data_IF_299512023347
#
_entry.id   IF_299512023347
#
_cell.length_a   1.000
_cell.length_b   1.000
_cell.length_c   1.000
_cell.angle_alpha   90.00
_cell.angle_beta   90.00
_cell.angle_gamma   90.00
#
_symmetry.space_group_name_H-M   'P 1'
#
loop_
_entity.id
_entity.type
_entity.pdbx_description
1 polymer ?
#
# COMPACT_ATOMS: atom_id res chain seq x y z
N UNK A 1 -8.26 -6.90 6.51
CA UNK A 1 -8.54 -5.55 6.52
C UNK A 1 -9.03 -4.97 5.61
N UNK A 2 -9.56 -3.65 5.69
CA UNK A 2 -10.51 -3.18 4.52
C UNK A 2 -10.46 -2.72 3.21
N UNK A 3 -11.29 -2.98 2.78
CA UNK A 3 -11.15 -2.26 1.11
C UNK A 3 -12.33 -0.99 1.00
N UNK A 4 -12.00 -0.21 0.57
CA UNK A 4 -12.63 0.99 0.27
C UNK A 4 -13.56 0.89 -1.09
N UNK A 5 -14.71 0.41 -0.93
CA UNK A 5 -14.77 -0.07 -1.99
C UNK A 5 -16.31 1.56 -2.43
N UNK A 6 -17.07 2.12 -1.65
CA UNK A 6 -16.97 3.62 -1.61
C UNK A 6 -16.23 4.69 -1.39
N UNK A 7 -15.97 5.39 -2.07
CA UNK A 7 -15.16 6.77 -2.15
C UNK A 7 -15.52 8.11 -2.65
N UNK A 8 -16.04 8.69 -1.94
CA UNK A 8 -16.54 10.31 -2.20
C UNK A 8 -15.23 11.30 -1.99
N UNK A 9 -13.88 11.08 -3.17
CA UNK A 9 -13.35 11.53 -3.06
C UNK A 9 -13.28 12.62 -4.92
N UNK A 10 -12.26 13.40 -5.17
CA UNK A 10 -12.12 14.02 -6.01
C UNK A 10 -11.82 13.17 -7.42
N UNK A 11 -11.85 12.70 -8.10
CA UNK A 11 -11.54 12.13 -9.56
C UNK A 11 -10.09 11.94 -9.54
N UNK A 12 -9.32 12.73 -9.78
CA UNK A 12 -8.06 12.68 -9.78
C UNK A 12 -7.00 11.92 -8.75
N UNK A 13 -7.71 11.82 -7.18
CA UNK A 13 -7.26 10.93 -6.36
C UNK A 13 -7.14 9.53 -6.68
N UNK A 14 -8.52 9.57 -7.05
CA UNK A 14 -9.00 8.15 -7.47
C UNK A 14 -8.23 7.53 -8.46
N UNK A 15 -7.76 8.32 -9.16
CA UNK A 15 -6.94 7.85 -10.43
C UNK A 15 -5.33 7.94 -9.76
N UNK A 16 -4.62 8.38 -9.32
CA UNK A 16 -3.31 8.24 -8.73
C UNK A 16 -3.76 6.63 -7.80
N UNK A 17 -4.56 6.92 -7.21
CA UNK A 17 -4.73 5.96 -6.00
C UNK A 17 -4.83 4.30 -6.73
N UNK A 18 -5.25 4.81 -7.80
CA UNK A 18 -5.81 3.19 -8.70
C UNK A 18 -4.55 2.98 -9.50
N UNK A 19 -3.51 4.12 -9.91
CA UNK A 19 -2.21 3.88 -10.60
C UNK A 19 -1.42 3.38 -9.97
N UNK A 20 -1.45 3.96 -8.80
CA UNK A 20 -0.35 3.19 -7.30
C UNK A 20 -0.56 1.64 -7.53
N UNK A 21 -2.28 1.43 -7.17
CA UNK A 21 -1.95 -0.25 -6.75
C UNK A 21 -1.90 -0.88 -8.12
N UNK A 22 -2.58 -0.56 -9.39
CA UNK A 22 -2.00 -1.04 -10.36
C UNK A 22 -0.30 -1.29 -10.21
N UNK A 23 0.40 -0.33 -10.38
CA UNK A 23 2.21 -0.49 -10.33
C UNK A 23 2.10 -1.50 -9.29
N UNK A 24 2.14 -1.52 -7.65
CA UNK A 24 1.84 -2.43 -6.98
C UNK A 24 1.48 -3.44 -6.67
N UNK A 25 1.09 -4.18 -8.21
CA UNK A 25 0.34 -5.35 -8.11
C UNK A 25 1.50 -5.83 -9.45
N UNK A 26 1.95 -4.84 -10.43
CA UNK A 26 2.78 -5.38 -11.37
C UNK A 26 4.06 -5.73 -11.19
N UNK A 27 4.38 -4.86 -10.14
CA UNK A 27 5.64 -5.41 -9.78
C UNK A 27 5.88 -6.11 -8.06
N UNK A 28 5.13 -6.07 -7.23
CA UNK A 28 5.31 -7.48 -6.32
C UNK A 28 4.34 -8.67 -6.82
N UNK A 29 3.44 -9.01 -7.77
CA UNK A 29 2.75 -10.05 -7.90
C UNK A 29 2.03 -10.34 -6.83
N UNK A 30 1.44 -9.33 -5.93
CA UNK A 30 0.28 -9.18 -5.16
C UNK A 30 -1.16 -9.34 -5.46
N UNK A 31 -1.76 -9.57 -5.39
CA UNK A 31 -3.68 -9.73 -6.01
C UNK A 31 -4.22 -9.12 -5.46
N UNK A 32 -3.78 -8.11 -4.54
CA UNK A 32 -4.70 -7.25 -3.31
C UNK A 32 -5.45 -5.99 -4.43
N UNK A 33 -6.34 -5.47 -3.80
CA UNK A 33 -6.98 -4.84 -4.39
C UNK A 33 -6.90 -3.22 -3.68
N UNK A 34 -6.64 -3.52 -2.64
CA UNK A 34 -6.54 -1.72 -1.95
C UNK A 34 -5.69 -2.33 -0.74
N UNK A 35 -4.21 -1.88 -0.99
CA UNK A 35 -3.01 -2.27 -0.56
C UNK A 35 -2.61 -1.12 0.58
N UNK A 36 -2.94 0.17 1.08
CA UNK A 36 -2.71 1.15 1.59
C UNK A 36 -3.87 1.11 2.57
N UNK A 37 -4.95 0.52 2.94
CA UNK A 37 -6.21 0.97 4.00
C UNK A 37 -5.64 0.90 5.21
N UNK A 38 -5.93 1.64 5.86
CA UNK A 38 -5.06 1.62 7.53
C UNK A 38 -5.85 0.80 8.09
N UNK A 39 -7.53 0.61 8.12
CA UNK A 39 -8.19 0.02 8.74
C UNK A 39 -8.03 -1.81 8.30
N UNK A 40 -7.52 -1.96 9.76
CA UNK A 40 -6.96 -3.18 9.95
C UNK A 40 -7.41 -4.31 11.19
N UNK A 41 -7.54 -5.61 11.12
CA UNK A 41 -6.94 -6.21 12.48
C UNK A 41 -6.41 -7.02 11.89
N UNK A 42 -4.75 -7.07 12.80
CA UNK A 42 -3.59 -7.96 12.62
C UNK A 42 -3.40 -8.76 14.00
N UNK A 43 -2.66 -10.04 13.46
CA UNK A 43 -2.09 -10.69 14.46
C UNK A 43 -0.63 -10.23 15.08
N UNK A 44 -0.58 -10.57 16.29
CA UNK A 44 0.48 -10.02 16.98
C UNK A 44 1.69 -10.31 15.98
N UNK A 45 2.00 -11.98 15.63
CA UNK A 45 2.82 -12.39 14.85
C UNK A 45 3.21 -12.03 13.47
N UNK A 46 1.91 -11.14 12.98
CA UNK A 46 2.24 -10.35 11.79
C UNK A 46 3.38 -9.31 11.78
N UNK A 47 2.47 -8.67 12.97
CA UNK A 47 3.66 -7.11 12.85
C UNK A 47 4.93 -7.39 13.22
N UNK A 48 5.05 -8.68 14.53
CA UNK A 48 6.53 -8.67 14.88
C UNK A 48 7.72 -9.36 13.39
N UNK A 49 6.75 -9.95 12.30
CA UNK A 49 8.04 -10.69 11.04
C UNK A 49 7.71 -9.51 10.50
N UNK A 50 6.69 -8.45 9.81
CA UNK A 50 6.67 -7.69 8.82
C UNK A 50 7.21 -5.95 9.18
N UNK A 51 7.00 -6.24 10.34
CA UNK A 51 7.32 -4.44 10.82
C UNK A 51 8.89 -4.54 10.38
N UNK A 52 9.94 -5.15 11.07
CA UNK A 52 11.28 -4.61 10.42
C UNK A 52 11.53 -4.99 9.23
N UNK A 53 11.35 -5.44 7.90
CA UNK A 53 11.14 -4.95 6.92
C UNK A 53 10.48 -4.39 6.26
N UNK A 54 9.60 -3.24 6.50
CA UNK A 54 8.43 -2.70 5.99
C UNK A 54 9.45 -1.38 5.85
N UNK A 55 10.36 -1.23 5.08
CA UNK A 55 11.44 0.49 4.97
C UNK A 55 11.66 0.65 3.99
N UNK A 56 11.13 0.42 3.18
CA UNK A 56 11.49 0.49 1.53
C UNK A 56 10.69 2.03 0.84
N UNK A 57 9.07 1.91 1.56
CA UNK A 57 8.09 2.90 0.69
C UNK A 57 7.84 4.47 2.09
N UNK A 58 8.55 5.03 2.22
CA UNK A 58 8.64 6.58 3.00
C UNK A 58 7.15 6.65 3.09
N UNK A 59 6.20 7.40 2.10
CA UNK A 59 4.84 7.61 1.97
C UNK A 59 3.68 6.49 1.83
N UNK A 60 4.04 5.35 1.85
CA UNK A 60 2.88 4.13 1.59
C UNK A 60 3.02 3.06 2.68
N UNK A 61 3.56 3.25 3.73
CA UNK A 61 3.88 2.37 4.71
C UNK A 61 3.45 1.18 4.86
N UNK A 62 1.45 1.46 4.64
CA UNK A 62 0.58 0.32 4.80
C UNK A 62 0.80 -0.60 3.65
N UNK A 63 1.19 -0.19 2.14
CA UNK A 63 0.93 -0.72 1.16
C UNK A 63 2.48 -1.51 1.08
N UNK A 64 3.76 -1.31 1.81
CA UNK A 64 4.65 -1.98 1.41
C UNK A 64 4.32 -2.99 2.68
N UNK A 65 3.58 -2.84 4.19
CA UNK A 65 3.45 -4.17 4.76
C UNK A 65 2.59 -5.15 4.60
N UNK A 66 1.37 -4.50 3.71
CA UNK A 66 0.55 -5.65 3.10
C UNK A 66 1.24 -6.45 2.09
N UNK A 67 2.29 -5.97 1.37
CA UNK A 67 2.99 -7.17 0.02
C UNK A 67 4.06 -7.55 0.66
N UNK A 68 4.67 -7.09 2.23
CA UNK A 68 5.35 -8.19 2.74
C UNK A 68 4.66 -9.04 3.24
N UNK A 69 3.57 -8.64 4.05
CA UNK A 69 3.01 -10.00 5.05
C UNK A 69 2.35 -11.02 3.95
N UNK A 70 1.67 -10.31 2.64
CA UNK A 70 1.40 -11.37 1.80
C UNK A 70 2.24 -12.20 1.08
N UNK A 71 3.84 -11.73 0.74
CA UNK A 71 4.89 -12.10 0.13
C UNK A 71 5.35 -13.34 1.23
N UNK A 72 5.41 -13.26 2.49
CA UNK A 72 5.71 -14.04 3.56
C UNK A 72 4.38 -15.17 3.40
N UNK A 73 3.62 -14.91 2.97
CA UNK A 73 2.53 -16.28 3.19
C UNK A 73 1.39 -16.20 3.75
N UNK A 74 1.29 -14.75 4.88
CA UNK A 74 0.20 -14.54 5.67
C UNK A 74 -1.11 -14.27 4.82
N UNK A 75 -2.14 -15.23 5.46
CA UNK A 75 -3.52 -15.00 5.32
C UNK A 75 -4.14 -13.77 5.10
N UNK A 76 -4.28 -12.64 3.70
CA UNK A 76 -5.24 -11.71 3.90
C UNK A 76 -6.61 -11.34 3.02
N UNK A 77 -7.60 -11.08 4.11
CA UNK A 77 -8.81 -11.34 3.82
C UNK A 77 -9.07 -9.65 3.39
N UNK A 78 -9.88 -9.35 2.61
CA UNK A 78 -10.15 -7.58 2.08
C UNK A 78 -11.67 -7.65 2.53
N UNK A 79 -12.45 -6.86 3.17
CA UNK A 79 -13.42 -6.98 3.67
C UNK A 79 -14.13 -5.44 3.24
N UNK A 80 -14.85 -5.11 3.01
CA UNK A 80 -15.94 -3.83 1.97
C UNK A 80 -15.99 -3.11 2.98
N UNK A 81 -15.57 -1.85 3.15
CA UNK A 81 -16.01 -1.09 3.59
C UNK A 81 -15.90 0.45 3.08
N UNK A 82 -17.06 1.30 3.58
CA UNK A 82 -17.01 2.99 3.32
C UNK A 82 -16.48 3.88 3.59
N UNK A 83 -15.40 3.76 3.00
CA UNK A 83 -14.62 5.70 3.25
C UNK A 83 -15.22 6.28 3.32
N UNK A 84 -15.95 7.23 4.41
CA UNK A 84 -16.61 8.77 4.77
C UNK A 84 -15.38 9.59 4.43
N UNK A 85 -15.79 10.84 4.09
CA UNK A 85 -14.91 12.04 3.85
C UNK A 85 -14.72 12.40 5.32
N UNK A 86 -13.81 13.02 6.16
CA UNK A 86 -13.32 13.65 7.40
C UNK A 86 -14.63 14.90 7.02
N UNK A 87 -14.97 14.89 7.85
CA UNK A 87 -15.35 16.66 8.24
C UNK A 87 -14.74 17.61 8.92
N UNK A 88 -13.43 17.54 9.40
CA UNK A 88 -12.87 18.95 9.19
C UNK A 88 -10.88 18.14 8.48
N UNK A 89 -10.49 19.29 8.54
CA UNK A 89 -8.87 19.12 8.47
C UNK A 89 -8.27 18.90 6.85
N UNK A 90 -7.33 19.72 6.53
CA UNK A 90 -6.85 19.62 5.26
C UNK A 90 -6.15 18.46 4.45
N UNK A 91 -5.67 17.79 3.77
CA UNK A 91 -4.77 17.03 3.21
C UNK A 91 -3.45 17.11 3.48
N UNK A 92 -2.84 16.67 4.66
CA UNK A 92 -1.50 17.38 4.85
C UNK A 92 -0.48 16.42 3.31
N UNK A 93 -0.62 15.48 3.08
CA UNK A 93 0.47 14.77 2.24
C UNK A 93 0.28 14.74 0.51
N UNK A 94 -1.12 15.12 0.08
CA UNK A 94 -1.00 14.95 -1.42
C UNK A 94 -1.27 16.47 -1.54
N UNK A 95 -0.27 17.65 -1.08
CA UNK A 95 -0.60 18.44 -1.96
C UNK A 95 0.06 18.97 -3.10
N UNK A 96 -0.29 19.40 -4.38
CA UNK A 96 0.24 19.74 -5.59
C UNK A 96 1.14 19.79 -6.03
N UNK A 97 1.89 20.55 -4.89
CA UNK A 97 3.93 20.76 -5.19
C UNK A 97 4.74 19.36 -5.04
N UNK A 98 4.01 18.84 -4.12
CA UNK A 98 4.81 17.43 -3.62
C UNK A 98 4.83 16.48 -4.38
N UNK A 99 3.48 16.34 -4.75
CA UNK A 99 2.84 14.92 -6.11
C UNK A 99 4.30 14.42 -6.38
N UNK A 100 4.81 15.18 -7.57
CA UNK A 100 5.73 14.56 -8.53
C UNK A 100 6.99 13.97 -7.92
N UNK A 101 7.47 14.53 -6.66
CA UNK A 101 8.25 13.85 -5.71
C UNK A 101 8.08 12.77 -4.92
N UNK A 102 6.74 12.60 -4.38
CA UNK A 102 6.43 11.58 -3.41
C UNK A 102 6.36 10.65 -4.88
N UNK A 103 5.46 10.81 -6.20
CA UNK A 103 5.41 9.71 -7.00
C UNK A 103 6.37 8.62 -7.27
N UNK A 104 7.40 9.55 -7.67
CA UNK A 104 8.94 9.49 -7.97
C UNK A 104 9.71 8.52 -7.11
N UNK A 105 9.44 8.55 -5.90
CA UNK A 105 10.04 8.17 -4.65
C UNK A 105 9.37 6.61 -4.45
N UNK A 106 8.22 6.75 -4.63
CA UNK A 106 7.45 5.58 -4.20
C UNK A 106 7.01 4.74 -5.91
N UNK A 107 7.69 5.23 -6.65
CA UNK A 107 8.08 4.43 -8.23
C UNK A 107 8.90 3.69 -7.92
N UNK A 108 10.55 4.72 -7.27
CA UNK A 108 11.59 4.02 -7.05
C UNK A 108 11.29 2.51 -5.92
N UNK A 109 10.52 3.21 -5.26
CA UNK A 109 10.47 2.33 -3.80
C UNK A 109 9.87 0.37 -3.86
N UNK A 110 8.79 0.97 -4.96
CA UNK A 110 8.12 0.00 -5.42
C UNK A 110 8.72 -1.03 -6.77
N UNK A 111 10.30 -0.61 -7.26
CA UNK A 111 10.81 -1.57 -7.73
C UNK A 111 12.14 -1.87 -6.94
N UNK A 112 12.42 -0.99 -6.32
CA UNK A 112 13.32 -1.76 -5.10
C UNK A 112 12.65 -2.61 -4.54
N UNK A 113 11.53 -2.75 -3.92
CA UNK A 113 10.91 -3.79 -3.48
C UNK A 113 10.59 -5.37 -4.07
N UNK A 114 9.75 -4.89 -5.14
CA UNK A 114 9.96 -5.69 -5.81
C UNK A 114 11.05 -6.70 -6.76
N UNK A 115 11.76 -6.05 -6.80
CA UNK A 115 13.54 -6.38 -6.98
C UNK A 115 14.01 -7.65 -5.88
N UNK A 116 13.64 -6.52 -4.05
CA UNK A 116 13.82 -7.49 -3.01
C UNK A 116 13.51 -8.79 -2.72
N UNK A 117 12.01 -8.78 -3.23
CA UNK A 117 11.20 -9.77 -3.12
C UNK A 117 11.49 -10.83 -3.98
N UNK A 118 11.80 -10.01 -5.07
CA UNK A 118 12.01 -11.36 -6.26
C UNK A 118 12.93 -12.16 -5.90
N UNK A 119 14.05 -11.56 -5.56
CA UNK A 119 15.87 -12.41 -5.31
C UNK A 119 15.41 -13.06 -3.96
N UNK A 120 14.55 -12.75 -3.35
CA UNK A 120 14.45 -14.11 -1.91
C UNK A 120 13.77 -15.16 -2.51
N UNK A 121 12.45 -15.07 -3.19
CA UNK A 121 12.28 -16.19 -3.68
C UNK A 121 13.10 -16.91 -4.69
N UNK A 122 14.16 -16.86 -5.08
CA UNK A 122 14.90 -17.56 -5.74
C UNK A 122 16.19 -18.32 -4.88
N UNK A 123 16.19 -17.72 -3.56
CA UNK A 123 17.08 -18.79 -2.74
C UNK A 123 16.79 -19.25 -1.80
N UNK A 124 14.96 -19.00 -2.03
CA UNK A 124 14.16 -20.79 -1.25
C UNK A 124 14.30 -21.61 -2.36
#
# INVERSE_FOLDING_TARGET
MGRKVVRDEPFHRILLSRGFHVLAKMMTEVPLKDMDCGFRLLRKEVVEEVLPEATTLPDSFWAEFTIIAYRKGFRILEVPITHRPRPRGTTSIYTMDRLPGIMSREFVGLLALGQRLRNRTRKN
#
